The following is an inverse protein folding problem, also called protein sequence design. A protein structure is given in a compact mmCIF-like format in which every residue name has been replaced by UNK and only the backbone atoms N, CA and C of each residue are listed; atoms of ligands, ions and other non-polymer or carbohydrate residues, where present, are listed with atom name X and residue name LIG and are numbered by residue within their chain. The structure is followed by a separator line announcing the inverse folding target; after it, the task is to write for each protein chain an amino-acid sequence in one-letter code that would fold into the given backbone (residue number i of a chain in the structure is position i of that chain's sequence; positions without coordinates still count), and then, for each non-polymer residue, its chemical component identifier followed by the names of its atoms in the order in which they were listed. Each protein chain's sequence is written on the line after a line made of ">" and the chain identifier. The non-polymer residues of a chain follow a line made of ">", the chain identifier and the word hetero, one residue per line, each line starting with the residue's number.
data_IF_202561081251
#
_entry.id   IF_202561081251
#
_cell.length_a   1.000
_cell.length_b   1.000
_cell.length_c   1.000
_cell.angle_alpha   90.00
_cell.angle_beta   90.00
_cell.angle_gamma   90.00
#
_symmetry.space_group_name_H-M   'P 1'
#
loop_
_entity.id
_entity.type
_entity.pdbx_description
1 polymer ?
#
# COMPACT_ATOMS: atom_id res chain seq x y z
N UNK A 1 -26.70 24.48 -29.22
CA UNK A 1 -25.48 23.72 -29.59
C UNK A 1 -24.97 24.24 -28.18
N UNK A 2 -25.10 23.54 -27.02
CA UNK A 2 -24.18 23.84 -25.83
C UNK A 2 -22.80 23.67 -25.98
N UNK A 3 -22.32 24.60 -25.63
CA UNK A 3 -20.90 24.73 -24.94
C UNK A 3 -20.21 23.86 -24.64
N UNK A 4 -19.43 22.67 -25.20
CA UNK A 4 -18.46 21.67 -24.35
C UNK A 4 -17.86 22.90 -23.59
N UNK A 5 -17.74 23.18 -22.07
CA UNK A 5 -17.41 23.73 -21.53
C UNK A 5 -15.72 22.86 -21.67
N UNK A 6 -14.58 23.52 -21.78
CA UNK A 6 -13.71 22.65 -21.63
C UNK A 6 -13.46 22.60 -20.27
N UNK A 7 -13.37 21.43 -19.57
CA UNK A 7 -12.88 20.96 -18.64
C UNK A 7 -11.51 21.05 -18.30
N UNK A 8 -10.69 22.13 -18.21
CA UNK A 8 -9.91 22.50 -18.16
C UNK A 8 -9.08 22.96 -16.96
N UNK A 9 -8.17 22.25 -16.23
CA UNK A 9 -7.80 22.31 -15.34
C UNK A 9 -7.39 24.43 -14.63
N UNK A 10 -7.74 24.33 -14.36
CA UNK A 10 -7.12 26.28 -14.02
C UNK A 10 -5.82 25.74 -13.42
N UNK A 11 -5.54 27.23 -13.48
CA UNK A 11 -3.62 27.55 -12.74
C UNK A 11 -3.68 26.72 -11.20
N UNK A 12 -4.66 26.82 -10.36
CA UNK A 12 -4.44 26.77 -9.05
C UNK A 12 -4.44 25.34 -8.85
N UNK A 13 -5.30 24.76 -9.45
CA UNK A 13 -6.57 23.12 -9.63
C UNK A 13 -4.90 22.08 -10.27
N UNK A 14 -4.09 23.26 -11.12
CA UNK A 14 -3.09 22.21 -11.56
C UNK A 14 -1.50 22.26 -10.93
N UNK A 15 -1.93 23.46 -10.05
CA UNK A 15 -0.79 23.63 -8.51
C UNK A 15 -0.64 22.73 -7.98
N UNK A 16 -1.94 22.55 -7.51
CA UNK A 16 -2.81 21.46 -6.18
C UNK A 16 -1.71 20.29 -6.44
N UNK A 17 -2.89 19.43 -8.08
CA UNK A 17 -2.19 18.54 -8.30
C UNK A 17 -0.39 18.57 -8.78
N UNK A 18 0.11 18.97 -9.10
CA UNK A 18 1.65 19.21 -8.99
C UNK A 18 2.21 19.30 -7.65
N UNK A 19 1.55 19.90 -6.64
CA UNK A 19 2.00 19.72 -5.31
C UNK A 19 1.82 17.90 -4.59
N UNK A 20 0.70 18.07 -5.00
CA UNK A 20 0.20 16.55 -4.64
C UNK A 20 1.29 15.17 -4.98
N UNK A 21 1.11 15.35 -6.40
CA UNK A 21 2.19 14.70 -7.15
C UNK A 21 3.76 14.61 -6.73
N UNK A 22 4.09 15.91 -6.01
CA UNK A 22 5.80 15.67 -5.94
C UNK A 22 5.52 15.59 -4.04
N UNK A 23 4.65 15.59 -3.59
CA UNK A 23 4.34 15.42 -2.06
C UNK A 23 4.70 13.47 -2.00
N UNK A 24 3.70 12.81 -3.16
CA UNK A 24 3.39 11.52 -2.77
C UNK A 24 4.83 10.66 -3.37
N UNK A 25 5.44 11.21 -4.71
CA UNK A 25 6.80 10.82 -5.16
C UNK A 25 7.53 10.86 -4.03
N UNK A 26 7.76 11.77 -2.95
CA UNK A 26 8.48 12.23 -1.91
C UNK A 26 7.97 10.49 -0.84
N UNK A 27 7.17 9.82 -1.11
CA UNK A 27 6.43 8.43 -0.17
C UNK A 27 5.27 9.65 1.02
N UNK A 28 5.39 10.70 0.87
CA UNK A 28 4.13 11.54 1.54
C UNK A 28 2.40 11.28 0.93
N UNK A 29 2.34 9.66 1.14
CA UNK A 29 1.14 9.34 1.60
C UNK A 29 -0.24 9.76 2.26
N UNK A 30 -0.06 10.76 2.78
CA UNK A 30 -1.01 11.47 3.38
C UNK A 30 -1.99 12.03 2.51
N UNK A 31 -1.08 12.86 1.78
CA UNK A 31 -2.01 14.35 1.01
C UNK A 31 -3.23 13.38 -0.03
N UNK A 32 -4.02 14.20 0.22
CA UNK A 32 -5.32 14.17 -0.30
C UNK A 32 -5.81 15.50 -1.16
N UNK A 33 -6.05 14.80 -2.66
CA UNK A 33 -6.91 16.27 -3.46
C UNK A 33 -8.47 16.54 -3.19
N UNK A 34 -8.92 17.39 -3.06
CA UNK A 34 -10.08 17.84 -2.78
C UNK A 34 -11.15 17.39 -3.81
N UNK A 35 -11.95 16.42 -3.92
CA UNK A 35 -13.15 16.49 -5.10
C UNK A 35 -13.78 17.66 -5.83
N UNK A 36 -13.73 18.28 -6.25
CA UNK A 36 -13.79 19.88 -6.48
C UNK A 36 -14.11 18.96 -8.12
N UNK A 37 -15.18 20.69 -9.04
CA UNK A 37 -15.58 20.90 -10.68
C UNK A 37 -14.20 20.75 -11.31
N UNK A 38 -14.00 20.10 -12.41
CA UNK A 38 -12.96 19.92 -13.27
C UNK A 38 -11.61 18.87 -12.52
N UNK A 39 -11.46 18.73 -11.49
CA UNK A 39 -10.32 17.76 -10.73
C UNK A 39 -11.49 16.69 -10.28
N UNK A 40 -12.37 16.32 -10.41
CA UNK A 40 -13.57 15.28 -9.54
C UNK A 40 -12.64 13.47 -10.03
N UNK A 41 -12.45 13.22 -10.98
CA UNK A 41 -12.17 11.99 -11.24
C UNK A 41 -10.23 11.77 -10.92
N UNK A 42 -9.84 12.82 -11.13
CA UNK A 42 -8.38 12.75 -11.41
C UNK A 42 -8.25 12.59 -9.84
N UNK A 43 -8.89 13.56 -8.75
CA UNK A 43 -8.61 13.41 -7.43
C UNK A 43 -8.84 12.27 -6.90
N UNK A 44 -10.46 11.32 -7.40
CA UNK A 44 -10.53 10.10 -6.81
C UNK A 44 -9.46 9.39 -7.22
N UNK A 45 -9.09 9.20 -8.44
CA UNK A 45 -8.07 8.41 -8.64
C UNK A 45 -6.54 8.34 -7.77
N UNK A 46 -6.17 9.61 -8.10
CA UNK A 46 -5.01 10.09 -6.85
C UNK A 46 -5.30 9.90 -5.70
N UNK A 47 -6.83 9.75 -5.32
CA UNK A 47 -6.92 9.45 -3.18
C UNK A 47 -6.84 7.76 -3.43
N UNK A 48 -7.56 7.44 -4.46
CA UNK A 48 -7.55 5.84 -3.94
C UNK A 48 -6.31 5.17 -4.67
N UNK A 49 -5.35 5.73 -5.43
CA UNK A 49 -3.64 5.12 -5.82
C UNK A 49 -2.98 5.58 -3.91
N UNK A 50 -2.98 6.82 -3.60
CA UNK A 50 -2.23 6.87 -2.68
C UNK A 50 -2.33 6.14 -1.26
N UNK A 51 -4.14 6.12 -1.29
CA UNK A 51 -4.47 5.18 -0.06
C UNK A 51 -4.29 3.74 -0.14
N UNK A 52 -4.05 2.99 -1.77
CA UNK A 52 -3.32 1.76 -1.74
C UNK A 52 -2.16 1.66 -1.45
N UNK A 53 -0.76 3.09 -1.75
CA UNK A 53 0.25 3.02 -1.35
C UNK A 53 0.53 3.15 0.01
N UNK A 54 -0.35 3.94 0.99
CA UNK A 54 -0.31 3.93 2.62
C UNK A 54 -0.78 2.83 3.05
N UNK A 55 -1.58 2.12 2.65
CA UNK A 55 -1.54 0.61 3.53
C UNK A 55 -0.68 0.02 3.16
N UNK A 56 -0.62 -0.36 1.73
CA UNK A 56 0.21 -1.37 1.96
C UNK A 56 2.09 -1.13 2.25
N UNK A 57 2.41 -0.13 1.82
CA UNK A 57 4.16 0.19 2.44
C UNK A 57 3.78 0.25 4.79
N UNK A 58 2.61 0.41 4.85
CA UNK A 58 2.90 0.28 6.37
C UNK A 58 2.57 -0.88 6.83
N UNK A 59 1.68 -1.77 6.29
CA UNK A 59 1.47 -2.94 6.55
C UNK A 59 2.57 -3.74 6.35
N UNK A 60 3.52 -3.52 5.17
CA UNK A 60 4.68 -4.64 4.44
C UNK A 60 5.96 -3.69 6.12
N UNK A 61 5.79 -2.63 6.48
CA UNK A 61 6.72 -2.29 7.59
C UNK A 61 6.37 -2.73 8.98
N UNK A 62 5.04 -2.96 8.75
CA UNK A 62 4.44 -3.70 10.64
C UNK A 62 4.58 -4.87 10.78
N UNK A 63 4.48 -5.78 9.34
CA UNK A 63 5.18 -7.04 9.17
C UNK A 63 6.42 -7.33 9.68
N UNK A 64 7.58 -6.64 8.98
CA UNK A 64 8.94 -7.22 9.00
C UNK A 64 9.18 -6.68 10.60
N UNK A 65 8.31 -5.53 11.01
CA UNK A 65 8.64 -5.15 12.70
C UNK A 65 8.66 -6.62 13.60
N UNK A 66 7.33 -7.11 13.31
CA UNK A 66 7.04 -8.55 13.75
C UNK A 66 8.31 -9.42 13.21
N UNK A 67 8.33 -9.70 12.23
CA UNK A 67 9.40 -10.72 12.18
C UNK A 67 10.89 -10.23 12.87
N UNK A 68 10.96 -9.01 13.34
CA UNK A 68 12.57 -8.34 13.79
C UNK A 68 12.47 -8.55 15.40
N UNK A 69 10.88 -8.95 15.85
CA UNK A 69 10.41 -9.24 16.93
C UNK A 69 10.34 -10.70 17.39
N UNK A 70 10.53 -11.79 16.32
CA UNK A 70 10.59 -13.13 16.46
C UNK A 70 8.80 -13.63 16.03
N UNK A 71 8.22 -12.29 15.64
CA UNK A 71 6.62 -13.06 15.38
C UNK A 71 6.55 -13.35 13.93
N UNK A 72 6.57 -14.47 13.94
CA UNK A 72 6.39 -14.99 12.13
C UNK A 72 4.70 -15.36 12.09
N UNK A 73 3.74 -14.93 12.78
CA UNK A 73 2.32 -14.95 12.97
C UNK A 73 2.22 -14.09 11.91
N UNK A 74 2.44 -13.20 11.66
CA UNK A 74 1.85 -11.90 11.23
C UNK A 74 1.80 -11.84 9.57
N UNK A 75 0.76 -11.54 8.50
CA UNK A 75 0.56 -12.31 7.26
C UNK A 75 -0.26 -10.83 6.42
N UNK A 76 0.81 -10.49 5.01
CA UNK A 76 0.20 -9.55 4.81
C UNK A 76 -1.12 -9.94 4.21
N UNK A 77 -2.11 -8.70 3.89
CA UNK A 77 -3.32 -8.88 3.49
C UNK A 77 -3.40 -9.20 1.93
N UNK A 78 -4.00 -9.75 1.65
CA UNK A 78 -4.07 -9.76 0.12
C UNK A 78 -4.98 -8.94 -0.71
N UNK A 79 -5.80 -7.92 -0.06
CA UNK A 79 -6.83 -7.13 0.16
C UNK A 79 -6.70 -6.14 0.40
N UNK A 80 -6.87 -4.36 0.05
CA UNK A 80 -7.18 -3.01 0.29
C UNK A 80 -8.72 -2.75 -0.25
N UNK A 81 -9.03 -2.06 1.37
CA UNK A 81 -10.46 -1.56 0.56
C UNK A 81 -11.91 -2.03 -0.09
N UNK A 82 -11.35 -3.75 0.81
CA UNK A 82 -12.69 -4.81 -0.54
C UNK A 82 -12.42 -4.93 -1.41
N UNK A 83 -11.25 -4.50 -2.04
CA UNK A 83 -10.05 -5.36 -3.23
C UNK A 83 -9.17 -5.83 -3.58
N UNK A 84 -9.31 -7.33 -4.44
CA UNK A 84 -8.18 -7.54 -4.27
C UNK A 84 -6.64 -7.01 -4.58
N UNK A 85 -5.70 -7.33 -4.21
CA UNK A 85 -4.44 -6.85 -4.58
C UNK A 85 -4.14 -7.19 -5.79
N UNK A 86 -3.22 -6.35 -6.69
CA UNK A 86 -2.98 -6.66 -8.06
C UNK A 86 -1.63 -6.27 -8.26
N UNK A 87 -1.23 -6.85 -9.44
CA UNK A 87 0.07 -6.91 -10.09
C UNK A 87 0.96 -7.13 -9.21
N UNK A 88 2.06 -6.15 -9.08
CA UNK A 88 2.84 -5.98 -8.06
C UNK A 88 2.79 -6.03 -6.53
N UNK A 89 1.49 -5.26 -6.48
CA UNK A 89 1.50 -5.43 -5.12
C UNK A 89 1.12 -6.81 -4.30
N UNK A 90 0.47 -7.47 -5.09
CA UNK A 90 -0.23 -8.74 -5.36
C UNK A 90 1.11 -9.88 -5.21
N UNK A 91 2.18 -9.98 -5.82
CA UNK A 91 3.36 -10.52 -5.93
C UNK A 91 4.03 -10.08 -4.66
N UNK A 92 4.35 -9.28 -4.61
CA UNK A 92 5.13 -8.74 -3.33
C UNK A 92 4.30 -9.08 -2.03
N UNK A 93 2.74 -8.81 -2.14
CA UNK A 93 2.35 -9.54 -0.73
C UNK A 93 2.51 -10.87 -0.27
N UNK A 94 2.51 -11.37 -1.32
CA UNK A 94 2.36 -13.10 -1.40
C UNK A 94 4.08 -13.65 -1.20
N UNK A 95 4.10 -13.13 -1.94
CA UNK A 95 6.40 -13.10 -1.18
C UNK A 95 6.69 -13.26 0.12
N UNK A 96 6.40 -11.74 0.53
CA UNK A 96 5.87 -11.58 1.94
C UNK A 96 5.30 -12.48 3.10
N UNK A 97 4.35 -13.33 2.82
CA UNK A 97 3.73 -14.25 3.10
C UNK A 97 4.47 -15.88 2.97
N UNK A 98 5.28 -15.89 1.82
CA UNK A 98 6.36 -16.65 1.90
C UNK A 98 6.90 -16.79 2.96
N UNK A 99 7.88 -16.13 2.43
CA UNK A 99 9.03 -15.61 3.81
C UNK A 99 8.89 -15.61 5.48
N UNK A 100 7.10 -15.24 5.39
CA UNK A 100 6.89 -15.29 7.12
C UNK A 100 6.85 -16.69 7.24
N UNK A 101 6.58 -17.61 6.05
CA UNK A 101 6.09 -19.33 6.29
C UNK A 101 7.20 -20.22 6.58
N UNK A 102 8.06 -19.56 5.78
CA UNK A 102 9.35 -20.40 5.67
C UNK A 102 10.32 -20.06 7.26
N UNK A 103 9.93 -18.90 7.75
CA UNK A 103 10.67 -18.61 9.55
C UNK A 103 10.00 -19.38 10.45
N UNK A 104 8.35 -19.37 10.29
CA UNK A 104 7.61 -20.19 11.01
C UNK A 104 7.84 -21.62 11.54
N UNK A 105 8.48 -22.17 9.70
CA UNK A 105 8.54 -23.29 9.52
C UNK A 105 10.02 -23.65 10.35
N UNK A 106 10.43 -23.00 10.28
CA UNK A 106 12.67 -23.37 10.92
C UNK A 106 12.61 -23.14 12.29
N UNK A 107 11.42 -22.07 13.04
CA UNK A 107 11.40 -22.08 13.97
C UNK A 107 10.84 -23.13 14.74
N UNK A 108 9.87 -23.70 14.06
CA UNK A 108 9.26 -24.66 14.78
C UNK A 108 10.10 -25.91 14.74
N UNK A 109 10.75 -26.24 13.96
CA UNK A 109 11.69 -27.36 13.86
C UNK A 109 12.64 -27.64 14.58
N UNK A 110 13.54 -26.21 14.80
CA UNK A 110 14.35 -26.00 15.86
C UNK A 110 13.56 -26.35 17.43
N UNK A 111 12.27 -25.84 17.36
CA UNK A 111 12.30 -26.20 18.98
C UNK A 111 11.83 -27.93 18.87
N UNK A 112 11.30 -28.54 17.94
CA UNK A 112 11.54 -29.95 17.90
C UNK A 112 12.48 -30.46 18.28
N UNK A 113 13.43 -29.99 17.66
CA UNK A 113 15.10 -30.67 17.61
C UNK A 113 15.38 -30.57 19.10
N UNK A 114 15.10 -29.79 19.92
CA UNK A 114 15.79 -29.25 20.95
C UNK A 114 15.15 -30.02 21.95
N UNK A 115 13.80 -30.35 21.91
CA UNK A 115 13.30 -31.56 22.52
C UNK A 115 13.58 -32.72 21.95
N UNK A 116 14.19 -33.62 20.95
CA UNK A 116 14.57 -34.70 20.99
C UNK A 116 16.12 -35.04 21.27
N UNK A 117 16.55 -34.04 21.37
CA UNK A 117 18.39 -33.75 22.14
C UNK A 117 18.45 -34.16 23.45
N UNK A 118 17.23 -33.49 24.21
CA UNK A 118 17.33 -33.06 25.49
C UNK A 118 16.84 -34.44 26.24
#
# INVERSE_FOLDING_TARGET
>A
MSQVENNVLNQAQAQLLLAALKASSQGDFTVRLPVEEGLGEIADVFNEWVNLNQNFTTNISQIFRAIADGDFSKKMTLEVAGKPLQGEFSQTATTVNTVVDRLNKVTSQAISMTREVG
#
